data_IF_032941231646
#
_entry.id   IF_032941231646
#
_cell.length_a   1.000
_cell.length_b   1.000
_cell.length_c   1.000
_cell.angle_alpha   90.00
_cell.angle_beta   90.00
_cell.angle_gamma   90.00
#
_symmetry.space_group_name_H-M   'P 1'
#
loop_
_entity.id
_entity.type
_entity.pdbx_description
1 polymer ?
#
# COMPACT_ATOMS: atom_id res chain seq x y z
N UNK A 1 -13.58 -2.65 -1.55
CA UNK A 1 -13.32 -2.82 -2.95
C UNK A 1 -12.26 -3.64 -3.18
N UNK A 2 -11.90 -4.74 -3.80
CA UNK A 2 -11.02 -5.94 -3.24
C UNK A 2 -9.62 -5.37 -4.54
N UNK A 3 -10.34 -4.87 -6.06
CA UNK A 3 -8.98 -4.50 -6.33
C UNK A 3 -8.42 -3.01 -6.47
N UNK A 4 -7.04 -3.14 -7.04
CA UNK A 4 -6.32 -1.96 -6.86
C UNK A 4 -7.46 -0.79 -7.70
N UNK A 5 -6.72 0.57 -6.96
CA UNK A 5 -7.42 1.77 -7.69
C UNK A 5 -5.98 2.32 -8.73
N UNK A 6 -5.11 1.45 -8.84
CA UNK A 6 -4.14 2.13 -10.07
C UNK A 6 -2.83 0.70 -9.58
N UNK A 7 -2.07 0.39 -10.91
CA UNK A 7 -0.94 -0.18 -10.95
C UNK A 7 -0.02 0.02 -11.64
N UNK A 8 1.62 0.07 -11.27
CA UNK A 8 2.41 0.86 -11.62
C UNK A 8 3.48 0.24 -11.94
N UNK A 9 4.64 0.29 -12.62
CA UNK A 9 6.00 -0.41 -12.25
C UNK A 9 6.29 -0.38 -11.08
N UNK A 10 6.67 -1.44 -10.29
CA UNK A 10 7.49 -0.71 -9.25
C UNK A 10 9.24 -0.29 -8.90
N UNK A 11 9.53 -0.07 -10.35
CA UNK A 11 10.93 0.48 -10.45
C UNK A 11 12.18 -0.15 -10.56
N UNK A 12 11.91 -1.67 -9.60
CA UNK A 12 12.69 -2.55 -9.02
C UNK A 12 12.22 -4.08 -9.56
N UNK A 13 13.54 -4.81 -10.45
CA UNK A 13 12.89 -5.59 -10.89
C UNK A 13 11.58 -5.67 -11.94
N UNK A 14 10.91 -7.07 -11.97
CA UNK A 14 9.31 -7.05 -12.84
C UNK A 14 8.46 -6.79 -11.83
N UNK A 15 8.93 -6.30 -10.40
CA UNK A 15 7.93 -6.12 -9.42
C UNK A 15 6.46 -4.63 -10.04
N UNK A 16 5.11 -5.33 -9.49
CA UNK A 16 4.38 -4.26 -9.77
C UNK A 16 3.96 -3.19 -8.80
N UNK A 17 3.44 -2.42 -8.30
CA UNK A 17 3.22 -1.36 -7.49
C UNK A 17 1.75 -1.05 -7.48
N UNK A 18 0.81 -1.85 -6.59
CA UNK A 18 -0.53 -2.13 -6.78
C UNK A 18 -1.07 -0.65 -5.39
N UNK A 19 -1.68 0.63 -5.59
CA UNK A 19 -2.39 0.96 -4.94
C UNK A 19 -3.81 0.11 -3.99
N UNK A 20 -3.91 0.48 -3.36
CA UNK A 20 -5.11 -0.31 -2.43
C UNK A 20 -5.83 1.14 -1.73
N UNK A 21 -6.77 0.83 -1.73
CA UNK A 21 -7.92 1.54 -0.65
C UNK A 21 -7.82 1.08 0.90
N UNK A 22 -7.55 1.20 1.94
CA UNK A 22 -7.19 1.18 3.07
C UNK A 22 -8.35 2.29 4.25
N UNK A 23 -8.90 2.04 4.29
CA UNK A 23 -9.81 2.69 5.87
C UNK A 23 -9.85 4.24 5.43
N UNK A 24 -10.58 4.27 4.49
CA UNK A 24 -10.18 6.18 3.95
C UNK A 24 -8.86 6.53 3.60
N UNK A 25 -8.42 5.30 3.12
CA UNK A 25 -6.78 6.21 3.03
C UNK A 25 -6.04 5.53 1.93
N UNK A 26 -5.06 5.83 1.20
CA UNK A 26 -4.03 5.31 -0.20
C UNK A 26 -2.84 4.28 0.96
N UNK A 27 -3.12 3.21 0.22
CA UNK A 27 -1.23 2.17 0.57
C UNK A 27 -0.95 1.62 -0.41
N UNK A 28 -0.29 1.82 -0.74
CA UNK A 28 1.08 0.86 -2.00
C UNK A 28 1.47 -0.03 -1.71
N UNK A 29 1.34 -1.27 -2.38
CA UNK A 29 1.94 -2.45 -1.64
C UNK A 29 2.60 -2.80 -3.40
N UNK A 30 3.97 -3.35 -3.29
CA UNK A 30 4.80 -4.13 -4.03
C UNK A 30 4.52 -5.33 -4.19
N UNK A 31 4.33 -5.93 -5.18
CA UNK A 31 3.88 -7.32 -5.59
C UNK A 31 4.65 -7.74 -6.55
N UNK A 32 4.70 -9.34 -6.35
CA UNK A 32 5.47 -10.24 -7.62
C UNK A 32 4.83 -10.84 -8.29
N UNK A 33 4.87 -10.37 -10.25
CA UNK A 33 3.53 -11.14 -10.36
C UNK A 33 3.41 -12.18 -10.81
N UNK A 34 4.65 -12.95 -10.32
CA UNK A 34 5.07 -14.44 -10.14
C UNK A 34 4.23 -15.28 -9.50
N UNK A 35 3.63 -14.39 -8.45
CA UNK A 35 2.52 -14.75 -7.56
C UNK A 35 0.88 -14.50 -7.77
N UNK A 36 -0.02 -15.02 -7.08
CA UNK A 36 -1.45 -14.14 -6.79
C UNK A 36 -1.02 -12.81 -5.60
N UNK A 37 -1.51 -12.17 -6.89
CA UNK A 37 -1.96 -10.28 -6.11
C UNK A 37 -3.03 -10.70 -5.15
N UNK A 38 -2.76 -9.45 -3.62
CA UNK A 38 -3.47 -9.59 -2.82
C UNK A 38 -4.91 -9.65 -3.45
N UNK A 39 -5.29 -8.64 -4.57
CA UNK A 39 -6.57 -8.91 -4.71
C UNK A 39 -7.28 -10.37 -5.66
N UNK A 40 -6.26 -11.10 -6.27
CA UNK A 40 -6.72 -12.17 -6.31
C UNK A 40 -7.08 -12.89 -5.40
N UNK A 41 -6.84 -12.56 -4.20
CA UNK A 41 -6.45 -13.73 -2.82
C UNK A 41 -8.21 -13.45 -2.13
N UNK A 42 -9.33 -13.11 -2.86
CA UNK A 42 -10.62 -12.73 -2.36
C UNK A 42 -11.48 -13.55 -1.66
N UNK A 43 -10.91 -14.88 -1.66
CA UNK A 43 -11.17 -16.20 -1.06
C UNK A 43 -10.92 -16.12 -0.41
N UNK A 44 -9.81 -15.71 0.38
CA UNK A 44 -8.65 -16.08 1.50
C UNK A 44 -8.46 -14.59 2.93
N UNK A 45 -8.52 -13.60 1.97
CA UNK A 45 -8.50 -12.58 2.40
C UNK A 45 -8.70 -11.40 1.29
N UNK A 46 -8.84 -9.80 2.36
CA UNK A 46 -8.88 -9.03 1.65
C UNK A 46 -7.97 -8.23 1.51
N UNK A 47 -7.23 -7.00 0.55
CA UNK A 47 -6.06 -6.16 0.90
C UNK A 47 -6.05 -5.57 2.16
N UNK A 48 -7.40 -5.02 2.62
CA UNK A 48 -8.01 -4.58 4.20
C UNK A 48 -7.06 -5.42 5.04
N UNK A 49 -7.97 -6.27 5.24
CA UNK A 49 -7.00 -7.33 6.13
C UNK A 49 -5.80 -7.66 5.96
N UNK A 50 -5.19 -7.89 5.28
CA UNK A 50 -3.62 -8.37 4.62
C UNK A 50 -2.74 -6.87 5.35
N UNK A 51 -3.54 -5.34 4.74
CA UNK A 51 -2.66 -4.28 5.56
C UNK A 51 -2.92 -4.15 6.88
N UNK A 52 -4.04 -4.60 7.63
CA UNK A 52 -4.00 -4.67 9.57
C UNK A 52 -3.33 -5.62 9.88
N UNK A 53 -3.09 -7.19 8.94
CA UNK A 53 -2.27 -7.65 9.70
C UNK A 53 -1.00 -7.65 9.74
N UNK A 54 -0.25 -6.69 8.88
CA UNK A 54 1.30 -6.15 8.43
C UNK A 54 1.06 -5.19 9.14
N UNK A 55 0.27 -4.03 9.74
CA UNK A 55 0.44 -3.06 10.74
C UNK A 55 0.51 -3.33 12.11
N UNK A 56 -0.27 -5.03 12.23
CA UNK A 56 -0.21 -5.67 13.35
C UNK A 56 1.22 -5.68 13.99
N UNK A 57 2.22 -6.05 12.78
CA UNK A 57 3.72 -6.54 13.00
C UNK A 57 4.37 -5.70 13.04
N UNK A 58 4.29 -4.72 12.06
CA UNK A 58 4.67 -3.38 11.71
C UNK A 58 4.29 -2.24 11.71
N UNK A 59 4.95 -1.22 12.06
CA UNK A 59 4.62 -0.12 12.44
C UNK A 59 3.65 0.65 10.79
N UNK A 60 2.50 1.35 10.52
CA UNK A 60 2.11 1.84 9.83
C UNK A 60 2.41 2.56 8.83
N UNK A 61 2.32 2.46 7.29
CA UNK A 61 3.11 2.70 6.05
C UNK A 61 2.34 2.74 5.14
N UNK A 62 2.57 4.34 4.37
CA UNK A 62 1.83 4.06 2.72
C UNK A 62 2.35 3.26 1.92
N UNK A 63 3.61 2.80 2.23
CA UNK A 63 4.17 2.07 1.09
C UNK A 63 4.75 0.64 1.63
N UNK A 64 4.55 -0.60 1.49
CA UNK A 64 4.74 -1.55 1.97
C UNK A 64 5.62 -2.56 0.60
N UNK A 65 6.69 -3.09 1.11
CA UNK A 65 7.12 -4.15 0.00
C UNK A 65 6.85 -5.34 -0.29
N UNK A 66 7.11 -6.04 -1.46
CA UNK A 66 7.59 -7.26 -2.14
C UNK A 66 6.57 -8.31 -0.80
N UNK A 67 7.82 -8.03 0.59
CA UNK A 67 7.52 -9.22 1.57
C UNK A 67 6.51 -8.54 2.78
N UNK A 68 5.71 -7.12 2.51
CA UNK A 68 5.19 -6.57 3.60
C UNK A 68 5.41 -6.01 4.52
N UNK A 69 6.81 -5.73 4.24
CA UNK A 69 7.60 -4.21 5.16
C UNK A 69 7.32 -3.45 5.14
N UNK A 70 7.12 -2.36 5.59
CA UNK A 70 7.03 -0.67 5.80
C UNK A 70 8.54 -0.23 5.15
N UNK A 71 8.37 0.70 4.26
CA UNK A 71 9.58 0.87 3.05
C UNK A 71 9.32 2.22 3.00
N UNK A 72 10.35 2.93 2.43
CA UNK A 72 10.18 4.56 2.43
C UNK A 72 10.89 4.75 0.72
N UNK A 73 9.88 4.89 0.04
CA UNK A 73 10.53 4.99 -1.77
C UNK A 73 10.42 6.72 -1.86
N UNK A 74 11.04 7.67 -2.50
CA UNK A 74 9.78 9.02 -2.52
C UNK A 74 9.61 8.51 -3.87
N UNK A 75 9.95 7.92 -4.87
CA UNK A 75 9.67 7.58 -6.39
C UNK A 75 8.20 7.09 -5.72
N UNK A 76 8.04 6.20 -5.37
CA UNK A 76 6.50 5.30 -4.97
C UNK A 76 5.57 6.30 -4.17
N UNK A 77 5.98 6.96 -3.39
CA UNK A 77 5.57 8.02 -3.18
C UNK A 77 4.83 9.12 -3.69
N UNK A 78 5.40 9.76 -4.87
CA UNK A 78 5.01 10.31 -5.69
C UNK A 78 3.91 9.74 -6.88
N UNK A 79 3.95 8.57 -6.86
CA UNK A 79 3.25 7.73 -7.79
C UNK A 79 1.88 7.48 -6.45
N UNK A 80 2.18 7.47 -5.33
CA UNK A 80 0.61 7.29 -4.84
C UNK A 80 0.04 8.81 -4.04
N UNK A 81 0.98 9.78 -4.10
CA UNK A 81 0.51 11.47 -4.73
C UNK A 81 -0.39 11.70 -5.92
N UNK A 82 -0.27 10.84 -6.95
CA UNK A 82 -0.87 11.03 -7.94
C UNK A 82 -2.15 10.48 -8.05
N UNK A 83 -2.01 9.44 -7.52
CA UNK A 83 -3.66 8.57 -7.22
C UNK A 83 -4.43 9.16 -6.24
N UNK A 84 -3.78 9.89 -5.44
CA UNK A 84 -4.60 10.11 -4.21
C UNK A 84 -5.46 11.48 -4.47
N UNK A 85 -4.40 12.94 -5.73
CA UNK A 85 -4.98 13.75 -6.45
C UNK A 85 -6.27 13.48 -7.06
N UNK A 86 -5.70 11.69 -7.98
CA UNK A 86 -6.83 11.43 -8.67
C UNK A 86 -8.46 11.43 -8.48
N UNK A 87 -8.21 10.65 -7.08
CA UNK A 87 -9.26 9.90 -6.37
C UNK A 87 -9.66 10.61 -5.32
N UNK A 88 -9.21 11.78 -4.67
CA UNK A 88 -9.66 12.29 -3.39
C UNK A 88 -8.88 11.71 -2.41
N UNK A 89 -8.63 10.53 -2.27
CA UNK A 89 -8.49 10.18 -0.97
C UNK A 89 -6.76 10.39 -0.65
N UNK A 90 -6.70 10.53 1.20
CA UNK A 90 -5.88 10.83 1.64
C UNK A 90 -4.91 9.54 1.46
N UNK A 91 -3.08 10.06 1.61
CA UNK A 91 -2.21 8.66 2.15
C UNK A 91 -2.24 8.54 3.37
N UNK A 92 -1.75 7.28 4.11
CA UNK A 92 -1.53 6.98 5.02
C UNK A 92 -0.49 7.45 5.43
N UNK A 93 -1.00 8.76 6.13
CA UNK A 93 0.09 9.38 6.82
C UNK A 93 0.20 8.56 8.38
N UNK A 94 1.94 8.18 8.43
CA UNK A 94 1.83 8.26 10.37
C UNK A 94 2.00 10.10 10.70
N UNK A 95 0.72 10.32 11.22
CA UNK A 95 0.45 11.22 12.29
C UNK A 95 1.92 10.84 12.97
N UNK A 96 3.14 11.88 13.21
CA UNK A 96 3.45 12.20 14.17
C UNK A 96 3.26 12.22 15.44
N UNK A 97 3.18 11.48 16.01
CA UNK A 97 2.92 11.71 17.69
C UNK A 97 3.87 12.70 18.09
N UNK A 98 3.17 14.18 18.04
CA UNK A 98 3.39 15.00 18.96
C UNK A 98 3.43 14.40 20.21
N UNK A 99 4.33 14.64 20.71
CA UNK A 99 4.85 14.10 22.03
C UNK A 99 4.70 15.40 22.42
N UNK A 100 3.36 15.08 23.62
CA UNK A 100 3.38 15.84 24.89
C UNK A 100 3.59 15.33 25.87
N UNK A 101 5.09 15.73 25.79
CA UNK A 101 5.81 15.10 27.73
C UNK A 101 6.36 16.85 27.49
#
# INVERSE_FOLDING_TARGET
MNKPLATFPAGIKDYIFNVYYYRLQLVGVIEDPNFLQLHELDKYLTPTSYIDWRFSVHWPAPILDVYGNPIKSEELLQLLYQVSAKTGWPLLTIKSSRKYF
#
